data_IF_177921994727
#
_entry.id   IF_177921994727
#
_cell.length_a   1.000
_cell.length_b   1.000
_cell.length_c   1.000
_cell.angle_alpha   90.00
_cell.angle_beta   90.00
_cell.angle_gamma   90.00
#
_symmetry.space_group_name_H-M   'P 1'
#
loop_
_entity.id
_entity.type
_entity.pdbx_description
1 polymer ?
#
# COMPACT_ATOMS: atom_id res chain seq x y z
N UNK A 1 -43.30 56.77 53.52
CA UNK A 1 -43.66 56.91 54.82
C UNK A 1 -42.65 55.78 55.45
N UNK A 2 -42.28 55.84 56.45
CA UNK A 2 -41.88 55.27 57.46
C UNK A 2 -41.34 53.55 57.65
N UNK A 3 -40.24 53.69 57.38
CA UNK A 3 -39.21 52.88 58.73
C UNK A 3 -39.53 51.70 58.95
N UNK A 4 -38.76 50.91 59.11
CA UNK A 4 -37.49 51.49 60.53
C UNK A 4 -36.21 49.63 60.58
N UNK A 5 -35.62 50.06 60.83
CA UNK A 5 -34.59 49.17 60.54
C UNK A 5 -34.32 48.37 62.16
N UNK A 6 -34.18 46.91 62.29
CA UNK A 6 -33.29 46.47 63.14
C UNK A 6 -32.14 45.81 63.14
N UNK A 7 -31.11 45.99 63.48
CA UNK A 7 -30.10 45.22 63.93
C UNK A 7 -30.54 44.12 64.60
N UNK A 8 -29.56 43.02 64.74
CA UNK A 8 -28.99 41.99 65.49
C UNK A 8 -28.04 41.09 65.33
N UNK A 9 -26.84 41.50 66.05
CA UNK A 9 -26.08 40.79 66.45
C UNK A 9 -25.61 39.56 66.66
N UNK A 10 -24.06 38.79 66.36
CA UNK A 10 -23.56 38.13 66.63
C UNK A 10 -23.85 37.08 67.73
N UNK A 11 -23.09 35.84 66.77
CA UNK A 11 -22.08 34.70 67.19
C UNK A 11 -20.98 34.13 66.28
N UNK A 12 -19.38 34.58 66.80
CA UNK A 12 -18.68 33.90 65.74
C UNK A 12 -17.97 32.65 66.70
N UNK A 13 -18.87 30.99 65.96
CA UNK A 13 -17.79 30.29 66.98
C UNK A 13 -17.57 30.02 65.40
N UNK A 14 -15.55 30.23 66.12
CA UNK A 14 -14.84 29.46 65.24
C UNK A 14 -14.73 27.79 65.54
N UNK A 15 -14.34 26.73 64.92
CA UNK A 15 -15.05 25.55 64.76
C UNK A 15 -13.52 25.35 63.42
N UNK A 16 -12.32 25.61 64.43
CA UNK A 16 -11.49 25.08 63.64
C UNK A 16 -11.39 23.48 63.59
N UNK A 17 -12.00 22.92 62.89
CA UNK A 17 -11.97 21.50 62.54
C UNK A 17 -10.43 21.55 61.36
N UNK A 18 -9.38 20.03 61.66
CA UNK A 18 -8.18 20.01 60.86
C UNK A 18 -8.77 19.57 59.95
N UNK A 19 -8.78 19.91 58.39
CA UNK A 19 -8.90 19.14 57.19
C UNK A 19 -7.04 18.93 57.14
N UNK A 20 -7.18 17.58 56.95
CA UNK A 20 -6.06 16.67 56.48
C UNK A 20 -6.13 16.62 55.11
N UNK A 21 -5.50 17.76 54.45
CA UNK A 21 -5.41 17.50 52.41
C UNK A 21 -4.53 16.09 52.28
N UNK A 22 -5.31 15.24 52.64
CA UNK A 22 -4.27 14.06 51.59
C UNK A 22 -4.01 14.18 50.34
N UNK A 23 -2.87 15.03 50.19
CA UNK A 23 -2.76 14.66 48.08
C UNK A 23 -2.09 13.14 48.17
N UNK A 24 -3.29 12.99 47.44
CA UNK A 24 -3.11 11.72 46.61
C UNK A 24 -2.03 12.19 45.66
N UNK A 25 -0.55 11.82 45.31
CA UNK A 25 -0.18 12.47 44.11
C UNK A 25 -0.68 11.23 43.54
N UNK A 26 -1.35 11.01 42.52
CA UNK A 26 -1.45 10.76 40.90
C UNK A 26 -0.45 10.48 40.62
N UNK A 27 0.65 9.84 40.61
CA UNK A 27 1.19 9.35 39.78
C UNK A 27 0.93 9.00 38.04
N UNK A 28 0.77 9.59 37.47
CA UNK A 28 0.52 9.62 35.99
C UNK A 28 1.69 9.43 35.82
N UNK A 29 1.75 8.24 35.38
CA UNK A 29 2.96 7.20 34.33
C UNK A 29 2.31 7.45 33.25
N UNK A 30 2.95 8.93 32.42
CA UNK A 30 3.14 9.10 31.32
C UNK A 30 3.76 7.84 30.61
N UNK A 31 3.38 6.68 30.87
CA UNK A 31 4.28 5.89 29.86
C UNK A 31 4.18 6.33 28.28
N UNK A 32 5.52 7.11 27.87
CA UNK A 32 5.84 7.27 26.81
C UNK A 32 5.93 6.16 25.67
N UNK A 33 5.13 5.18 25.42
CA UNK A 33 4.76 4.17 24.98
C UNK A 33 6.19 4.64 23.36
N UNK A 34 7.32 4.01 23.63
CA UNK A 34 7.55 3.84 22.53
C UNK A 34 7.45 3.58 21.27
N UNK A 35 7.77 4.51 19.94
CA UNK A 35 7.24 3.94 18.77
C UNK A 35 7.28 2.77 18.18
N UNK A 36 6.28 1.68 18.15
CA UNK A 36 6.51 0.44 17.63
C UNK A 36 6.76 0.47 16.06
N UNK A 37 8.34 0.36 15.91
CA UNK A 37 9.32 0.43 15.23
C UNK A 37 8.95 -0.95 13.85
N UNK A 38 8.37 -0.92 12.78
CA UNK A 38 7.88 -2.41 11.96
C UNK A 38 8.96 -2.49 11.40
N UNK A 39 9.21 -3.50 11.03
CA UNK A 39 10.02 -4.19 9.78
C UNK A 39 9.63 -3.38 8.21
N UNK A 40 9.87 -3.37 7.25
CA UNK A 40 9.66 -3.09 6.16
C UNK A 40 9.18 -4.02 5.36
N UNK A 41 10.14 -5.43 5.24
CA UNK A 41 9.71 -5.95 4.78
C UNK A 41 10.02 -7.56 6.12
N UNK A 42 9.17 -8.90 5.37
CA UNK A 42 9.80 -9.82 6.22
C UNK A 42 11.12 -10.42 6.43
N UNK A 43 11.67 -11.29 7.52
CA UNK A 43 12.59 -11.64 7.93
C UNK A 43 12.96 -13.05 6.42
N UNK A 44 14.29 -13.29 6.29
CA UNK A 44 14.12 -14.44 5.54
C UNK A 44 13.56 -15.97 6.65
N UNK A 45 12.48 -16.54 6.14
CA UNK A 45 12.03 -17.72 6.27
C UNK A 45 10.96 -17.47 7.04
N UNK A 46 10.61 -16.13 7.58
CA UNK A 46 9.05 -15.51 8.65
C UNK A 46 7.83 -16.10 8.37
N UNK A 47 8.19 -15.98 6.20
CA UNK A 47 6.55 -16.08 5.82
C UNK A 47 6.74 -17.73 4.92
N UNK A 48 7.97 -18.43 5.34
CA UNK A 48 7.82 -19.68 4.66
C UNK A 48 6.66 -21.06 5.34
N UNK A 49 5.96 -20.63 6.60
CA UNK A 49 4.63 -21.50 6.27
C UNK A 49 3.27 -21.04 5.62
N UNK A 50 3.22 -19.62 4.61
CA UNK A 50 2.15 -19.27 4.86
C UNK A 50 1.98 -18.80 3.64
N UNK A 51 0.78 -20.17 3.10
CA UNK A 51 0.35 -20.40 1.32
C UNK A 51 -0.41 -19.79 1.02
N UNK A 52 -1.48 -19.16 1.86
CA UNK A 52 -3.03 -19.14 1.48
C UNK A 52 -3.17 -17.21 0.90
N UNK A 53 -2.92 -16.86 -0.39
CA UNK A 53 -3.23 -15.74 -0.27
C UNK A 53 -4.34 -15.23 -0.56
N UNK A 54 -5.04 -13.77 -0.23
CA UNK A 54 -6.08 -13.33 -0.81
C UNK A 54 -5.74 -11.63 -1.50
N UNK A 55 -5.69 -11.82 -2.62
CA UNK A 55 -5.56 -10.89 -3.39
C UNK A 55 -6.68 -9.60 -3.41
N UNK A 56 -6.82 -8.33 -2.94
CA UNK A 56 -7.79 -7.25 -3.79
C UNK A 56 -7.03 -6.44 -4.28
N UNK A 57 -7.46 -6.38 -5.32
CA UNK A 57 -6.56 -5.53 -6.62
C UNK A 57 -7.53 -4.98 -7.69
N UNK A 58 -7.14 -4.19 -8.57
CA UNK A 58 -7.47 -4.30 -9.77
C UNK A 58 -6.34 -4.42 -11.45
N UNK A 59 -6.19 -3.87 -12.57
CA UNK A 59 -5.70 -4.06 -13.32
C UNK A 59 -4.35 -4.26 -13.39
N UNK A 60 -3.47 -3.69 -12.35
CA UNK A 60 -2.38 -3.36 -11.63
C UNK A 60 -1.44 -5.05 -11.06
N UNK A 61 -2.49 -5.75 -10.41
CA UNK A 61 -2.71 -6.85 -10.08
C UNK A 61 -3.29 -8.20 -10.51
N UNK A 62 -3.03 -7.88 -11.99
CA UNK A 62 -3.71 -9.25 -13.03
C UNK A 62 -3.34 -10.74 -12.73
N UNK A 63 -4.86 -11.04 -12.77
CA UNK A 63 -4.56 -12.78 -13.55
C UNK A 63 -3.54 -12.90 -13.81
N UNK A 64 -2.28 -12.82 -14.98
CA UNK A 64 -1.18 -13.48 -15.24
C UNK A 64 -0.10 -13.03 -14.33
N UNK A 65 -0.16 -11.90 -13.62
CA UNK A 65 1.05 -11.80 -12.49
C UNK A 65 1.00 -13.05 -11.11
N UNK A 66 -0.61 -13.07 -11.27
CA UNK A 66 -0.64 -14.34 -9.94
C UNK A 66 -0.46 -15.56 -10.91
N UNK A 67 -0.71 -15.88 -11.48
CA UNK A 67 -0.23 -16.89 -12.39
C UNK A 67 1.37 -17.70 -12.42
N UNK A 68 2.00 -16.15 -12.80
CA UNK A 68 3.34 -16.11 -12.38
C UNK A 68 4.21 -16.49 -11.07
N UNK A 69 3.26 -15.83 -10.22
CA UNK A 69 3.72 -16.00 -8.59
C UNK A 69 3.70 -17.70 -8.54
N UNK A 70 2.33 -18.08 -8.76
CA UNK A 70 2.66 -19.46 -8.41
C UNK A 70 3.34 -20.46 -9.47
N UNK A 71 3.55 -20.48 -10.64
CA UNK A 71 4.73 -21.03 -11.23
C UNK A 71 6.06 -21.16 -10.54
N UNK A 72 6.51 -19.52 -10.05
CA UNK A 72 7.40 -19.18 -9.30
C UNK A 72 7.99 -19.81 -8.07
N UNK A 73 6.62 -20.36 -7.32
CA UNK A 73 6.51 -21.03 -5.80
C UNK A 73 6.33 -22.37 -6.31
N UNK A 74 5.69 -22.59 -6.94
CA UNK A 74 5.90 -24.21 -7.28
C UNK A 74 7.38 -24.49 -7.40
N UNK A 75 7.86 -23.68 -8.77
CA UNK A 75 9.26 -24.00 -8.99
C UNK A 75 10.47 -24.60 -7.57
N UNK A 76 10.14 -23.32 -6.70
CA UNK A 76 10.72 -23.44 -5.54
C UNK A 76 10.11 -24.48 -4.10
N UNK A 77 9.21 -25.38 -4.59
CA UNK A 77 8.89 -26.22 -3.53
C UNK A 77 7.98 -25.52 -2.43
N UNK A 78 7.62 -24.00 -2.77
CA UNK A 78 6.79 -23.80 -1.88
C UNK A 78 4.99 -23.34 -2.59
N UNK A 79 4.51 -24.15 -2.82
CA UNK A 79 3.64 -24.05 -3.78
C UNK A 79 2.33 -22.94 -3.28
N UNK A 80 1.74 -21.92 -3.45
CA UNK A 80 1.14 -20.73 -3.51
C UNK A 80 -0.52 -21.28 -3.48
N UNK A 81 -1.33 -20.66 -2.94
CA UNK A 81 -2.67 -21.03 -3.38
C UNK A 81 -3.42 -19.53 -3.28
N UNK A 82 -3.94 -19.17 -4.42
CA UNK A 82 -4.87 -17.57 -4.46
C UNK A 82 -6.15 -17.48 -4.71
N UNK A 83 -6.73 -16.28 -3.94
CA UNK A 83 -8.24 -16.22 -4.67
C UNK A 83 -7.92 -14.44 -4.90
N UNK A 84 -9.01 -14.01 -5.66
CA UNK A 84 -8.59 -12.64 -5.89
C UNK A 84 -10.07 -11.92 -6.14
N UNK A 85 -10.38 -11.08 -5.46
CA UNK A 85 -11.05 -9.91 -5.65
C UNK A 85 -10.51 -8.67 -6.09
N UNK A 86 -11.09 -8.44 -7.76
CA UNK A 86 -10.08 -7.55 -9.04
C UNK A 86 -11.17 -6.97 -9.55
N UNK A 87 -11.00 -5.61 -8.84
CA UNK A 87 -12.15 -4.85 -10.24
C UNK A 87 -11.10 -3.53 -10.79
N UNK A 88 -11.01 -3.90 -11.80
CA UNK A 88 -10.00 -2.65 -12.73
C UNK A 88 -10.98 -0.93 -12.23
N UNK A 89 -9.74 -0.52 -12.16
CA UNK A 89 -9.70 1.01 -11.93
C UNK A 89 -9.91 1.23 -10.56
N UNK A 90 -10.87 0.45 -9.40
CA UNK A 90 -11.11 0.74 -8.32
C UNK A 90 -10.09 1.00 -7.19
N UNK A 91 -10.95 1.22 -6.38
CA UNK A 91 -9.73 2.20 -5.23
C UNK A 91 -10.27 0.83 -3.81
N UNK A 92 -9.59 1.22 -2.77
CA UNK A 92 -9.92 0.48 -1.79
C UNK A 92 -11.11 0.54 -1.28
N UNK A 93 -12.07 1.58 -1.22
CA UNK A 93 -13.03 1.95 -0.77
C UNK A 93 -13.65 1.44 -2.15
N UNK A 94 -13.81 1.51 -3.47
CA UNK A 94 -14.68 0.81 -4.10
C UNK A 94 -14.86 -0.79 -3.94
N UNK A 95 -13.83 -1.49 -3.55
CA UNK A 95 -13.96 -2.70 -3.24
C UNK A 95 -14.41 -2.98 -1.77
N UNK A 96 -14.17 -2.47 -0.76
CA UNK A 96 -14.62 -1.58 0.60
C UNK A 96 -15.97 -1.88 0.68
N UNK A 97 -16.79 -1.33 -0.31
CA UNK A 97 -18.33 -0.66 -0.05
C UNK A 97 -19.03 -0.66 -1.14
N UNK A 98 -18.13 -0.49 -2.06
CA UNK A 98 -19.31 -0.26 -3.52
C UNK A 98 -18.89 0.73 -4.20
N UNK A 99 -18.87 0.89 -5.23
CA UNK A 99 -19.28 2.68 -6.09
C UNK A 99 -20.78 3.54 -5.93
N UNK A 100 -21.48 2.30 -5.03
CA UNK A 100 -22.40 3.17 -3.91
C UNK A 100 -22.29 2.97 -2.72
N UNK A 101 -22.55 4.00 -1.88
CA UNK A 101 -21.61 4.20 -0.57
C UNK A 101 -22.72 3.90 0.37
N UNK A 102 -24.32 3.78 -0.46
CA UNK A 102 -25.32 3.51 0.54
C UNK A 102 -25.25 1.90 0.64
N UNK A 103 -24.07 0.86 0.68
CA UNK A 103 -24.27 -0.48 1.07
C UNK A 103 -23.01 -0.84 1.86
N UNK A 104 -23.33 -0.43 2.98
CA UNK A 104 -22.24 -1.10 3.77
C UNK A 104 -21.74 -2.28 4.20
N UNK A 105 -20.44 -2.07 3.84
CA UNK A 105 -19.23 -3.29 3.55
C UNK A 105 -19.63 -4.41 2.55
N UNK A 106 -20.69 -4.31 1.44
CA UNK A 106 -21.12 -5.03 0.76
C UNK A 106 -20.26 -5.05 -0.74
N UNK A 107 -19.25 -4.36 -0.51
CA UNK A 107 -18.70 -4.07 -1.84
C UNK A 107 -18.62 -4.92 -3.01
N UNK A 108 -17.31 -4.64 -3.46
CA UNK A 108 -17.35 -5.57 -4.93
C UNK A 108 -17.39 -6.95 -4.72
N UNK A 109 -18.52 -7.71 -4.58
CA UNK A 109 -18.12 -9.05 -3.92
C UNK A 109 -17.83 -10.56 -5.12
N UNK A 110 -17.37 -9.96 -6.76
CA UNK A 110 -17.27 -10.88 -7.19
C UNK A 110 -15.41 -11.35 -7.57
N UNK A 111 -15.15 -12.00 -7.48
CA UNK A 111 -13.64 -12.57 -7.47
C UNK A 111 -13.41 -14.00 -8.28
N UNK A 112 -11.83 -14.19 -8.57
CA UNK A 112 -11.69 -15.29 -8.92
C UNK A 112 -11.08 -16.28 -8.21
N UNK A 113 -10.88 -17.69 -8.40
CA UNK A 113 -9.88 -18.32 -7.83
C UNK A 113 -8.40 -18.58 -8.78
N UNK A 114 -7.68 -19.40 -8.42
CA UNK A 114 -6.24 -19.52 -8.72
C UNK A 114 -6.74 -20.86 -10.23
N UNK A 115 -8.33 -21.28 -10.30
CA UNK A 115 -8.46 -21.71 -11.67
C UNK A 115 -9.54 -21.15 -12.63
N UNK A 116 -9.42 -19.52 -12.54
CA UNK A 116 -10.36 -19.16 -12.84
C UNK A 116 -11.81 -19.30 -12.23
N UNK A 117 -12.38 -19.87 -11.62
CA UNK A 117 -13.89 -20.23 -11.30
C UNK A 117 -14.34 -19.09 -10.71
N UNK A 118 -15.41 -18.64 -10.79
CA UNK A 118 -16.14 -17.41 -10.02
C UNK A 118 -16.24 -17.62 -8.85
N UNK A 119 -16.04 -16.74 -7.54
CA UNK A 119 -16.38 -16.86 -6.49
C UNK A 119 -16.93 -15.37 -5.90
N UNK A 120 -17.73 -15.73 -4.66
CA UNK A 120 -17.71 -14.44 -4.06
C UNK A 120 -17.02 -14.21 -2.83
N UNK A 121 -15.89 -13.60 -3.08
CA UNK A 121 -14.67 -12.63 -2.91
C UNK A 121 -14.22 -12.22 -1.58
N UNK A 122 -15.89 -11.46 -1.09
CA UNK A 122 -16.28 -10.86 0.17
C UNK A 122 -16.29 -12.31 1.05
N UNK A 123 -17.25 -12.75 1.09
CA UNK A 123 -17.64 -14.19 1.69
C UNK A 123 -16.49 -15.34 1.87
N UNK A 124 -16.06 -15.39 0.93
CA UNK A 124 -14.69 -16.12 0.69
C UNK A 124 -13.79 -15.57 1.36
N UNK A 125 -13.25 -14.21 1.99
CA UNK A 125 -12.05 -13.74 2.37
C UNK A 125 -12.57 -13.51 3.82
N UNK A 126 -13.88 -13.74 4.24
CA UNK A 126 -14.90 -13.70 5.50
C UNK A 126 -14.97 -15.26 6.14
N UNK A 127 -14.45 -16.05 5.16
CA UNK A 127 -14.94 -17.33 6.22
C UNK A 127 -14.05 -17.56 6.93
N UNK A 128 -14.64 -17.77 8.13
CA UNK A 128 -13.57 -18.36 9.34
C UNK A 128 -13.47 -19.94 9.73
N UNK A 129 -14.13 -20.66 8.26
CA UNK A 129 -14.71 -22.18 8.48
C UNK A 129 -13.37 -22.64 7.61
N UNK A 130 -13.10 -23.84 8.28
CA UNK A 130 -12.80 -24.88 8.27
C UNK A 130 -11.03 -25.24 8.21
N UNK A 131 -10.84 -26.31 8.73
CA UNK A 131 -9.85 -27.00 9.40
C UNK A 131 -9.22 -27.64 7.83
N UNK A 132 -9.59 -27.61 7.22
CA UNK A 132 -9.51 -28.11 5.74
C UNK A 132 -9.30 -26.87 4.45
N UNK A 133 -9.49 -25.98 4.72
CA UNK A 133 -9.79 -25.06 3.40
C UNK A 133 -8.72 -23.88 3.30
N UNK A 134 -8.58 -23.75 4.62
CA UNK A 134 -7.28 -22.57 4.93
C UNK A 134 -7.86 -21.40 5.02
N UNK A 135 -8.17 -21.11 6.28
CA UNK A 135 -7.71 -19.67 7.04
C UNK A 135 -6.57 -18.75 5.90
N UNK A 136 -7.19 -17.38 5.09
CA UNK A 136 -5.99 -16.77 4.70
C UNK A 136 -5.01 -16.42 5.43
N UNK A 137 -3.66 -16.95 4.48
CA UNK A 137 -2.40 -16.34 5.65
C UNK A 137 -2.11 -14.68 5.25
N UNK A 138 -1.87 -14.28 4.04
CA UNK A 138 -1.62 -13.19 3.66
C UNK A 138 -2.90 -12.63 2.73
N UNK A 139 -3.20 -11.07 3.06
CA UNK A 139 -3.53 -10.15 1.92
C UNK A 139 -2.91 -9.59 1.25
N UNK A 140 -2.64 -9.36 -0.07
CA UNK A 140 -2.22 -8.27 -0.83
C UNK A 140 -3.05 -7.68 -1.44
N UNK A 141 -2.69 -6.51 -0.91
CA UNK A 141 -4.27 -4.91 -1.42
C UNK A 141 -2.73 -4.16 -1.67
N UNK A 142 -3.33 -3.39 -2.68
CA UNK A 142 -3.45 -2.48 -3.63
C UNK A 142 -4.67 -1.45 -3.82
N UNK A 143 -3.92 0.00 -4.00
CA UNK A 143 -4.84 1.52 -4.43
C UNK A 143 -4.47 1.49 -5.53
N UNK A 144 -5.57 2.54 -6.34
CA UNK A 144 -5.83 3.03 -7.55
C UNK A 144 -4.29 4.11 -7.33
N UNK A 145 -3.95 4.41 -8.35
CA UNK A 145 -2.87 4.86 -9.20
C UNK A 145 -2.73 6.29 -8.93
N UNK A 146 -3.58 7.22 -8.90
CA UNK A 146 -3.05 8.56 -8.79
C UNK A 146 -3.54 8.70 -7.37
N UNK A 147 -1.79 8.74 -6.28
CA UNK A 147 -1.68 8.75 -5.28
C UNK A 147 -2.67 9.88 -4.77
N UNK A 148 -2.29 10.93 -5.06
CA UNK A 148 -3.10 12.51 -4.35
C UNK A 148 -4.41 12.05 -4.43
N UNK A 149 -4.86 12.01 -5.17
CA UNK A 149 -6.26 11.58 -5.65
C UNK A 149 -6.85 10.41 -5.16
N UNK A 150 -6.38 9.68 -4.85
CA UNK A 150 -6.65 8.23 -3.74
C UNK A 150 -6.78 8.82 -2.29
N UNK A 151 -5.92 9.70 -1.86
CA UNK A 151 -5.86 9.92 -0.84
C UNK A 151 -6.73 10.88 -0.02
N UNK A 152 -7.23 11.83 -0.77
CA UNK A 152 -8.40 13.08 -0.92
C UNK A 152 -9.58 12.46 -1.22
N UNK A 153 -9.94 11.77 -2.28
CA UNK A 153 -11.49 11.30 -2.68
C UNK A 153 -11.41 10.18 -2.19
N UNK A 154 -10.72 9.25 -2.25
CA UNK A 154 -10.74 7.88 -2.03
C UNK A 154 -10.30 7.38 -0.54
N UNK A 155 -9.72 8.23 0.77
CA UNK A 155 -9.53 8.32 1.85
C UNK A 155 -9.10 6.68 1.85
N UNK A 156 -8.04 6.67 1.45
CA UNK A 156 -7.00 5.57 0.96
C UNK A 156 -6.46 5.20 2.54
N UNK A 157 -6.40 6.11 3.34
CA UNK A 157 -5.79 5.36 4.64
C UNK A 157 -6.81 4.56 5.95
N UNK A 158 -8.16 5.78 5.79
CA UNK A 158 -9.38 5.19 6.26
C UNK A 158 -10.12 3.94 5.88
N UNK A 159 -9.63 3.94 4.51
CA UNK A 159 -10.08 2.28 3.50
C UNK A 159 -9.24 1.29 3.84
N UNK A 160 -8.04 1.45 3.96
CA UNK A 160 -6.94 0.42 3.98
C UNK A 160 -7.36 0.08 5.79
N UNK A 161 -7.23 0.92 6.52
CA UNK A 161 -7.78 0.16 7.92
C UNK A 161 -8.71 -0.41 7.82
N UNK A 162 -9.68 -0.09 7.61
CA UNK A 162 -11.27 -0.90 7.64
C UNK A 162 -10.97 -2.39 6.74
N UNK A 163 -10.20 -2.25 5.59
CA UNK A 163 -9.99 -3.62 5.18
C UNK A 163 -9.08 -4.39 5.82
N UNK A 164 -8.13 -4.24 6.37
CA UNK A 164 -7.22 -4.93 7.78
C UNK A 164 -7.53 -5.25 8.53
N UNK A 165 -8.79 -4.31 9.22
CA UNK A 165 -9.67 -5.17 10.22
C UNK A 165 -10.65 -5.98 10.09
N UNK A 166 -11.04 -6.01 8.98
CA UNK A 166 -11.98 -6.61 7.93
C UNK A 166 -11.38 -8.46 7.89
N UNK A 167 -10.26 -7.93 6.88
CA UNK A 167 -9.32 -9.34 6.99
C UNK A 167 -9.05 -10.26 8.25
N UNK A 168 -8.67 -9.65 9.15
CA UNK A 168 -7.94 -9.77 10.51
C UNK A 168 -8.92 -10.33 11.76
N UNK A 169 -10.16 -9.94 11.14
CA UNK A 169 -10.96 -10.46 11.89
C UNK A 169 -11.41 -12.37 11.64
N UNK A 170 -11.17 -12.43 10.53
CA UNK A 170 -11.62 -13.45 9.76
C UNK A 170 -9.77 -14.55 10.09
N UNK A 171 -8.88 -13.80 9.83
CA UNK A 171 -8.07 -14.28 9.89
C UNK A 171 -6.89 -13.97 10.82
N UNK A 172 -6.78 -14.20 11.99
CA UNK A 172 -6.17 -13.50 13.34
C UNK A 172 -4.59 -13.51 12.91
N UNK A 173 -4.40 -14.44 12.54
CA UNK A 173 -2.77 -14.70 12.54
C UNK A 173 -2.38 -14.42 10.78
N UNK A 174 -3.23 -13.68 9.90
CA UNK A 174 -3.01 -13.08 8.73
C UNK A 174 -1.47 -11.86 8.62
N UNK A 175 -1.19 -11.77 7.56
CA UNK A 175 -0.13 -11.05 7.14
C UNK A 175 -0.86 -10.15 6.22
N UNK A 176 -0.64 -8.53 6.24
CA UNK A 176 -0.96 -7.47 5.29
C UNK A 176 -0.16 -7.27 4.29
N UNK A 177 -0.11 -7.28 3.03
CA UNK A 177 1.00 -6.29 2.52
C UNK A 177 0.36 -5.28 1.42
N UNK A 178 0.90 -4.31 1.51
CA UNK A 178 0.25 -3.12 0.76
C UNK A 178 1.09 -3.02 -0.55
N UNK A 179 0.80 -3.23 -1.63
CA UNK A 179 1.25 -3.34 -2.96
C UNK A 179 0.92 -1.90 -3.77
N UNK A 180 2.30 -1.10 -3.72
CA UNK A 180 2.17 0.27 -4.45
C UNK A 180 2.06 -0.10 -5.90
N UNK A 181 0.97 0.80 -6.28
CA UNK A 181 0.55 0.86 -7.68
C UNK A 181 1.66 1.91 -8.32
N UNK A 182 2.27 1.92 -9.47
CA UNK A 182 2.41 2.26 -10.44
C UNK A 182 1.54 3.46 -11.02
N UNK A 183 2.04 5.05 -11.81
CA UNK A 183 1.41 5.79 -12.75
C UNK A 183 1.56 5.25 -13.85
N UNK A 184 0.42 5.80 -14.54
CA UNK A 184 0.54 5.71 -16.34
C UNK A 184 1.84 6.70 -16.93
N UNK A 185 2.86 5.74 -17.40
CA UNK A 185 3.67 6.50 -18.14
C UNK A 185 3.39 7.71 -18.87
N UNK A 186 3.85 8.79 -18.88
CA UNK A 186 3.62 10.04 -19.45
C UNK A 186 4.06 10.44 -21.13
N UNK A 187 5.71 9.23 -21.42
CA UNK A 187 6.15 8.92 -22.40
C UNK A 187 6.97 7.83 -22.55
N UNK A 188 6.01 7.04 -23.52
CA UNK A 188 7.46 5.60 -23.52
C UNK A 188 8.47 6.02 -24.49
N UNK A 189 8.96 6.86 -25.08
CA UNK A 189 9.98 7.35 -25.79
C UNK A 189 11.40 7.88 -24.47
N UNK A 190 10.35 8.52 -23.68
CA UNK A 190 11.45 8.88 -22.26
C UNK A 190 10.92 8.98 -21.49
N UNK A 191 11.38 7.37 -20.44
CA UNK A 191 10.28 7.01 -19.25
C UNK A 191 10.99 7.99 -18.31
N UNK A 192 12.26 9.39 -17.92
CA UNK A 192 12.62 9.97 -16.70
C UNK A 192 11.79 9.79 -16.16
N UNK A 193 10.82 11.18 -16.62
CA UNK A 193 9.44 12.07 -15.92
C UNK A 193 8.75 10.55 -14.78
N UNK A 194 8.73 9.65 -15.61
CA UNK A 194 8.03 8.51 -14.57
C UNK A 194 8.44 7.93 -13.67
N UNK A 195 9.86 7.79 -13.80
CA UNK A 195 10.91 6.98 -13.20
C UNK A 195 11.19 8.11 -11.85
N UNK A 196 11.55 9.08 -12.41
CA UNK A 196 11.67 10.43 -11.29
C UNK A 196 10.74 10.91 -10.15
N UNK A 197 8.95 10.27 -11.22
CA UNK A 197 8.12 10.74 -10.12
C UNK A 197 7.90 9.25 -8.95
N UNK A 198 7.59 8.16 -9.17
CA UNK A 198 7.44 7.04 -8.65
C UNK A 198 8.51 6.76 -7.53
N UNK A 199 10.08 6.94 -7.96
CA UNK A 199 10.95 7.58 -6.85
C UNK A 199 10.33 8.50 -5.75
N UNK A 200 9.68 9.64 -6.20
CA UNK A 200 9.28 10.87 -5.24
C UNK A 200 7.69 10.02 -4.82
N UNK A 201 7.32 9.19 -5.45
CA UNK A 201 5.80 9.29 -4.68
C UNK A 201 6.16 7.76 -3.56
N UNK A 202 7.08 7.14 -3.80
CA UNK A 202 7.35 6.28 -2.82
C UNK A 202 7.25 6.17 -1.18
N UNK A 203 8.14 7.43 -1.08
CA UNK A 203 8.08 7.94 0.49
C UNK A 203 6.60 7.96 0.91
N UNK A 204 5.55 8.72 -0.19
CA UNK A 204 4.46 9.10 0.47
C UNK A 204 3.30 7.79 0.69
N UNK A 205 3.86 6.89 -0.32
CA UNK A 205 3.17 5.36 0.01
C UNK A 205 3.67 4.95 1.34
N UNK A 206 5.02 5.34 1.62
CA UNK A 206 5.43 4.21 2.87
C UNK A 206 4.78 5.11 3.66
N UNK A 207 4.62 6.74 4.35
CA UNK A 207 3.70 7.59 5.41
C UNK A 207 2.06 7.12 5.07
N UNK A 208 1.80 6.31 4.06
CA UNK A 208 -0.03 6.08 4.09
C UNK A 208 0.26 5.01 5.16
N UNK A 209 1.30 3.64 4.85
CA UNK A 209 1.35 2.59 5.59
C UNK A 209 1.60 2.94 6.79
N UNK A 210 2.63 3.69 7.11
CA UNK A 210 3.35 4.29 8.54
C UNK A 210 2.22 4.85 9.54
N UNK A 211 0.82 5.86 9.11
CA UNK A 211 -0.23 6.16 9.73
C UNK A 211 -1.04 5.19 10.04
N UNK A 212 -1.49 4.33 8.79
CA UNK A 212 -2.14 2.84 9.35
C UNK A 212 -1.77 1.93 10.08
N UNK A 213 -0.58 1.72 10.35
CA UNK A 213 -0.05 0.91 11.44
C UNK A 213 0.03 1.40 13.04
N UNK A 214 -0.13 3.06 12.98
CA UNK A 214 0.08 4.09 14.25
C UNK A 214 -1.13 3.59 14.88
N UNK A 215 -2.45 3.32 14.32
CA UNK A 215 -3.64 3.14 14.52
C UNK A 215 -3.87 1.73 15.47
N UNK A 216 -4.27 1.90 16.43
CA UNK A 216 -4.18 0.30 17.04
C UNK A 216 -5.68 0.14 16.54
N UNK A 217 -5.39 -1.04 16.34
CA UNK A 217 -6.35 -2.73 16.12
C UNK A 217 -7.31 -2.29 16.70
N UNK A 218 -8.70 -2.19 16.70
CA UNK A 218 -9.41 -2.52 17.63
C UNK A 218 -9.57 -4.10 18.34
N UNK A 219 -9.06 -4.98 18.08
CA UNK A 219 -9.25 -6.26 18.28
C UNK A 219 -7.50 -6.66 18.71
N UNK A 220 -6.34 -5.75 19.07
CA UNK A 220 -5.31 -6.12 20.10
C UNK A 220 -4.20 -6.52 19.29
N UNK A 221 -4.34 -7.26 17.89
CA UNK A 221 -3.60 -7.74 16.81
C UNK A 221 -2.71 -6.90 16.67
N UNK A 222 -1.59 -6.94 16.60
CA UNK A 222 -0.25 -6.42 16.03
C UNK A 222 0.19 -6.51 14.68
N UNK A 223 -0.39 -7.26 13.88
CA UNK A 223 0.10 -7.32 12.46
C UNK A 223 0.06 -5.64 11.58
N UNK A 224 1.63 -5.27 11.81
CA UNK A 224 1.72 -4.40 10.72
C UNK A 224 1.40 -4.35 9.52
N UNK A 225 0.70 -3.48 8.82
CA UNK A 225 1.43 -3.61 7.25
C UNK A 225 2.54 -3.68 6.88
N UNK A 226 2.89 -4.33 5.91
CA UNK A 226 3.85 -4.45 5.19
C UNK A 226 3.93 -3.93 4.10
N UNK A 227 5.24 -3.78 3.06
CA UNK A 227 5.39 -3.36 1.86
C UNK A 227 5.69 -3.85 0.56
N UNK A 228 4.93 -4.28 -0.06
CA UNK A 228 5.84 -4.51 -1.46
C UNK A 228 5.90 -3.54 -2.71
N UNK A 229 7.14 -2.80 -2.79
CA UNK A 229 7.89 -1.68 -3.33
C UNK A 229 7.40 -1.54 -4.79
N UNK A 230 6.35 -2.19 -5.32
CA UNK A 230 6.43 -2.17 -6.95
C UNK A 230 6.63 -1.28 -8.09
N UNK A 231 5.59 -0.34 -7.77
CA UNK A 231 6.31 1.06 -8.43
C UNK A 231 7.28 1.15 -8.09
N UNK A 232 8.06 1.46 -7.63
CA UNK A 232 9.63 1.88 -7.00
C UNK A 232 10.49 0.91 -7.81
N UNK A 233 10.53 -0.46 -7.82
CA UNK A 233 10.68 -1.44 -8.43
C UNK A 233 10.84 -1.62 -9.75
N UNK A 234 9.63 -1.66 -10.34
CA UNK A 234 9.40 -1.35 -11.57
C UNK A 234 10.15 -0.30 -12.44
N UNK A 235 10.23 1.38 -11.88
CA UNK A 235 11.18 2.06 -12.12
C UNK A 235 12.53 1.73 -12.25
N UNK A 236 12.97 1.47 -11.17
CA UNK A 236 14.34 1.07 -10.75
C UNK A 236 14.95 0.32 -11.87
N UNK A 237 13.86 -1.23 -12.24
CA UNK A 237 14.07 -2.05 -13.39
C UNK A 237 14.23 -1.17 -14.94
N UNK A 238 13.27 -0.39 -14.96
CA UNK A 238 13.62 0.41 -16.46
C UNK A 238 14.91 1.62 -16.47
N UNK A 239 14.84 1.83 -14.97
CA UNK A 239 15.90 3.04 -15.73
C UNK A 239 17.74 2.52 -15.63
N UNK A 240 17.78 1.19 -14.72
CA UNK A 240 18.58 0.01 -14.67
C UNK A 240 19.17 -0.31 -16.20
N UNK A 241 18.40 -0.79 -16.92
CA UNK A 241 17.99 -1.34 -18.19
C UNK A 241 18.48 -0.47 -19.13
N UNK A 242 17.82 0.56 -19.08
CA UNK A 242 18.26 1.80 -20.17
C UNK A 242 19.67 1.90 -19.61
N UNK A 243 20.14 2.32 -18.46
CA UNK A 243 21.94 2.97 -18.43
C UNK A 243 22.44 1.73 -18.47
N UNK A 244 22.50 0.77 -17.97
CA UNK A 244 23.37 -0.50 -18.65
C UNK A 244 23.08 -1.50 -19.95
N UNK A 245 23.15 -0.43 -21.01
CA UNK A 245 22.67 -1.37 -22.59
C UNK A 245 23.59 -3.04 -22.37
N UNK A 246 24.47 -3.49 -21.94
CA UNK A 246 25.23 -4.83 -22.01
C UNK A 246 24.14 -5.65 -20.78
N UNK A 247 23.19 -5.34 -20.15
CA UNK A 247 22.36 -6.36 -19.48
C UNK A 247 21.69 -7.11 -20.54
N UNK A 248 22.35 -8.70 -19.52
CA UNK A 248 22.14 -10.15 -20.38
C UNK A 248 20.54 -10.34 -20.73
N UNK A 249 20.24 -10.65 -22.03
CA UNK A 249 18.61 -10.68 -22.09
C UNK A 249 18.15 -9.40 -22.38
N UNK A 250 18.72 -8.45 -22.51
CA UNK A 250 18.40 -6.77 -22.60
C UNK A 250 19.68 -6.13 -23.79
N UNK A 251 20.61 -6.23 -23.78
CA UNK A 251 21.61 -6.22 -24.44
C UNK A 251 21.65 -5.45 -25.81
N UNK A 252 21.45 -4.30 -25.81
CA UNK A 252 21.94 -3.14 -26.97
C UNK A 252 20.25 -3.19 -27.35
N UNK A 253 19.41 -3.22 -26.44
CA UNK A 253 17.62 -2.48 -26.46
C UNK A 253 17.89 -0.85 -26.27
N UNK A 254 17.22 -0.31 -27.17
CA UNK A 254 17.20 1.23 -26.92
C UNK A 254 15.98 1.51 -25.93
N UNK A 255 15.60 2.76 -25.37
CA UNK A 255 15.05 2.96 -23.72
C UNK A 255 13.59 2.75 -24.51
N UNK A 256 13.26 3.03 -25.60
CA UNK A 256 12.27 2.96 -26.03
C UNK A 256 11.77 1.17 -25.89
N UNK A 257 12.32 0.29 -26.58
CA UNK A 257 12.02 -1.05 -26.69
C UNK A 257 12.53 -1.67 -25.09
N UNK A 258 13.28 -1.21 -24.39
CA UNK A 258 12.93 -1.69 -23.24
C UNK A 258 11.55 -1.38 -22.61
N UNK A 259 10.85 0.11 -22.70
CA UNK A 259 9.62 0.10 -22.06
C UNK A 259 8.53 -0.69 -22.64
N UNK A 260 8.74 -0.56 -23.94
CA UNK A 260 7.69 -1.59 -24.75
C UNK A 260 7.82 -3.29 -24.47
N UNK A 261 9.06 -3.49 -23.57
CA UNK A 261 9.05 -4.89 -23.02
C UNK A 261 8.27 -4.92 -22.18
N UNK A 262 8.02 -4.06 -21.29
CA UNK A 262 8.15 -3.89 -20.20
C UNK A 262 6.00 -3.70 -19.82
N UNK A 263 5.82 -3.03 -21.10
CA UNK A 263 4.47 -2.24 -20.60
C UNK A 263 3.79 -2.31 -22.26
N UNK A 264 2.63 -3.08 -22.31
CA UNK A 264 1.31 -3.01 -23.51
C UNK A 264 1.03 -1.73 -23.79
N UNK A 265 0.14 -1.15 -22.70
CA UNK A 265 0.10 0.52 -23.30
C UNK A 265 0.82 1.37 -21.74
N UNK A 266 0.32 2.56 -21.68
CA UNK A 266 0.69 3.28 -20.99
C UNK A 266 1.15 3.07 -18.82
N UNK A 267 0.02 2.29 -18.89
CA UNK A 267 -0.01 1.22 -17.59
C UNK A 267 0.46 -0.26 -17.49
N UNK A 268 -0.13 -0.93 -18.27
CA UNK A 268 -1.06 -2.14 -18.41
C UNK A 268 0.61 -3.06 -18.66
N UNK A 269 1.10 -4.11 -17.60
CA UNK A 269 2.32 -4.82 -18.60
C UNK A 269 2.10 -5.93 -18.89
N UNK A 270 2.67 -6.14 -20.12
CA UNK A 270 3.43 -7.72 -20.86
C UNK A 270 3.90 -8.60 -19.88
N UNK A 271 3.97 -9.87 -20.53
CA UNK A 271 4.02 -10.67 -19.65
C UNK A 271 5.64 -10.95 -19.16
N UNK A 272 6.66 -9.94 -19.61
CA UNK A 272 7.75 -9.94 -19.39
C UNK A 272 7.53 -8.68 -17.77
N UNK A 273 6.97 -7.51 -18.03
CA UNK A 273 6.37 -6.73 -16.87
C UNK A 273 5.37 -7.75 -15.54
N UNK A 274 4.79 -8.28 -15.98
CA UNK A 274 4.01 -9.67 -15.46
C UNK A 274 5.08 -10.30 -14.41
N UNK A 275 5.66 -11.02 -15.18
CA UNK A 275 7.19 -11.83 -14.52
C UNK A 275 7.47 -11.23 -13.26
N UNK A 276 8.03 -9.71 -13.90
CA UNK A 276 9.07 -9.11 -13.18
C UNK A 276 8.53 -8.88 -11.72
N UNK A 277 7.19 -8.51 -11.78
CA UNK A 277 6.67 -8.09 -10.53
C UNK A 277 6.43 -9.53 -9.90
N UNK A 278 5.50 -10.07 -10.32
CA UNK A 278 5.35 -11.76 -9.79
C UNK A 278 6.72 -11.97 -9.11
N UNK A 279 7.97 -11.96 -9.34
CA UNK A 279 9.04 -12.60 -9.04
C UNK A 279 9.38 -11.67 -8.21
N UNK A 280 9.75 -10.20 -7.88
CA UNK A 280 9.42 -9.33 -7.15
C UNK A 280 8.19 -9.50 -5.95
N UNK A 281 6.92 -9.67 -5.70
CA UNK A 281 6.37 -9.85 -5.23
C UNK A 281 6.20 -11.34 -4.02
N UNK A 282 6.93 -12.10 -5.13
CA UNK A 282 7.08 -13.44 -4.10
C UNK A 282 8.44 -13.22 -3.37
N UNK A 283 9.42 -12.69 -3.64
CA UNK A 283 10.85 -12.31 -3.30
C UNK A 283 10.45 -11.63 -2.02
N UNK A 284 9.56 -10.19 -2.04
CA UNK A 284 9.69 -9.53 -0.94
C UNK A 284 8.89 -10.05 0.22
N UNK A 285 7.92 -11.36 -0.32
CA UNK A 285 6.70 -11.83 0.74
C UNK A 285 7.75 -12.81 1.46
N UNK A 286 8.52 -13.40 0.83
CA UNK A 286 8.80 -15.23 1.17
C UNK A 286 10.94 -15.00 0.83
N UNK A 287 11.47 -14.20 0.45
CA UNK A 287 12.71 -13.96 0.55
C UNK A 287 13.54 -14.56 -0.62
N UNK A 288 14.58 -14.13 -0.70
CA UNK A 288 15.42 -14.90 -2.40
C UNK A 288 14.94 -16.09 -2.76
N UNK A 289 14.76 -15.95 -3.45
CA UNK A 289 15.03 -17.29 -4.73
C UNK A 289 16.03 -17.93 -4.61
N UNK A 290 16.26 -19.10 -4.49
CA UNK A 290 17.21 -20.41 -4.32
C UNK A 290 16.96 -21.13 -5.39
N UNK A 291 16.48 -21.22 -6.32
CA UNK A 291 16.40 -22.18 -7.49
C UNK A 291 16.79 -21.01 -8.97
N UNK A 292 17.86 -21.95 -9.91
CA UNK A 292 18.44 -21.34 -10.95
C UNK A 292 17.20 -21.58 -11.82
N UNK A 293 16.81 -22.93 -11.89
CA UNK A 293 15.58 -23.24 -13.54
C UNK A 293 14.50 -22.88 -12.27
N UNK A 294 13.78 -21.84 -12.80
CA UNK A 294 12.66 -21.45 -12.63
C UNK A 294 11.55 -21.27 -14.45
N UNK A 295 11.07 -22.30 -14.55
CA UNK A 295 9.96 -22.40 -15.81
C UNK A 295 9.31 -21.25 -15.94
N UNK A 296 9.47 -20.42 -17.03
CA UNK A 296 8.77 -19.32 -17.22
C UNK A 296 8.59 -19.35 -18.83
N UNK A 297 7.09 -18.96 -19.34
CA UNK A 297 7.49 -18.32 -21.33
C UNK A 297 8.36 -17.17 -21.33
N UNK A 298 8.88 -16.69 -20.77
CA UNK A 298 10.29 -15.65 -21.24
C UNK A 298 11.29 -16.47 -21.67
N UNK A 299 12.23 -15.94 -22.44
CA UNK A 299 13.43 -16.78 -22.45
C UNK A 299 14.35 -16.84 -21.59
N UNK A 300 14.56 -17.97 -21.03
CA UNK A 300 15.87 -18.05 -19.46
C UNK A 300 16.91 -16.62 -19.47
N UNK A 301 17.18 -16.68 -20.29
CA UNK A 301 18.47 -15.35 -20.03
C UNK A 301 17.66 -13.93 -19.44
N UNK A 302 16.24 -13.99 -20.00
CA UNK A 302 15.73 -12.75 -19.47
C UNK A 302 15.03 -13.30 -18.03
N UNK A 303 14.63 -14.32 -18.15
CA UNK A 303 13.71 -14.56 -17.13
C UNK A 303 14.68 -14.34 -15.84
N UNK A 304 15.95 -15.32 -16.02
CA UNK A 304 17.16 -15.02 -14.89
C UNK A 304 17.24 -13.69 -14.51
N UNK A 305 17.65 -12.90 -15.35
CA UNK A 305 17.88 -11.35 -15.15
C UNK A 305 16.84 -11.01 -14.41
N UNK A 306 15.72 -10.45 -14.69
CA UNK A 306 14.62 -10.19 -13.79
C UNK A 306 14.31 -10.25 -12.38
N UNK A 307 14.63 -11.98 -12.14
CA UNK A 307 14.73 -12.31 -10.86
C UNK A 307 15.97 -12.06 -9.84
N UNK A 308 16.79 -11.46 -10.24
CA UNK A 308 17.92 -10.95 -10.09
C UNK A 308 17.75 -9.81 -9.59
N UNK A 309 17.37 -8.97 -10.88
CA UNK A 309 17.13 -7.74 -10.39
C UNK A 309 16.31 -7.42 -9.79
N UNK A 310 15.05 -8.07 -9.06
CA UNK A 310 14.42 -8.12 -8.11
C UNK A 310 15.07 -8.32 -6.92
N UNK A 311 15.71 -9.24 -6.75
CA UNK A 311 16.30 -9.90 -5.88
C UNK A 311 17.83 -8.46 -5.07
N UNK A 312 18.43 -7.99 -6.06
CA UNK A 312 18.77 -6.84 -5.80
C UNK A 312 18.50 -5.20 -5.45
N UNK A 313 17.30 -5.19 -5.98
CA UNK A 313 16.44 -4.26 -6.02
C UNK A 313 15.82 -4.51 -4.02
N UNK A 314 14.99 -5.67 -4.05
CA UNK A 314 15.01 -5.55 -2.45
C UNK A 314 16.01 -5.72 -1.61
N UNK A 315 17.51 -6.02 -2.05
CA UNK A 315 18.27 -6.18 -0.45
C UNK A 315 18.39 -4.25 -0.72
N UNK A 316 18.74 -3.82 -1.68
CA UNK A 316 19.04 -2.42 -1.61
C UNK A 316 17.80 -1.80 -0.89
N UNK A 317 16.66 -1.60 -1.27
CA UNK A 317 15.52 -1.41 -0.32
C UNK A 317 15.63 -1.72 0.94
N UNK A 318 15.86 -2.87 1.09
CA UNK A 318 15.69 -3.04 2.57
C UNK A 318 16.51 -2.65 3.86
N UNK A 319 18.21 -2.45 3.01
CA UNK A 319 19.40 -1.81 3.27
C UNK A 319 18.79 -0.27 4.06
N UNK A 320 18.22 0.26 2.84
CA UNK A 320 17.58 1.80 2.67
C UNK A 320 16.70 1.89 3.50
N UNK A 321 16.06 1.58 3.85
CA UNK A 321 14.39 1.05 4.46
C UNK A 321 13.77 0.28 5.66
N UNK A 322 15.01 0.09 6.31
CA UNK A 322 14.61 -1.00 7.44
C UNK A 322 13.35 -0.98 8.11
N UNK A 323 13.24 0.74 8.54
CA UNK A 323 11.78 0.36 9.71
C UNK A 323 11.13 1.65 8.65
N UNK A 324 9.34 1.88 8.96
CA UNK A 324 8.90 2.98 9.11
C UNK A 324 8.29 3.25 10.50
N UNK A 325 8.97 5.02 10.53
CA UNK A 325 8.42 5.41 11.11
C UNK A 325 7.41 6.71 11.12
N UNK A 326 6.36 6.59 11.32
CA UNK A 326 5.19 7.76 11.22
C UNK A 326 5.51 9.33 11.52
N UNK A 327 6.31 9.50 12.40
CA UNK A 327 6.91 10.34 13.14
C UNK A 327 7.99 11.23 11.92
N UNK A 328 8.69 10.63 11.31
CA UNK A 328 9.12 11.26 9.62
C UNK A 328 8.17 11.77 8.77
N UNK A 329 6.77 11.30 8.48
CA UNK A 329 5.98 12.02 7.56
C UNK A 329 5.15 12.65 8.14
N UNK A 330 5.33 13.64 8.93
CA UNK A 330 4.50 15.19 8.92
C UNK A 330 2.93 14.79 8.58
N UNK A 331 2.71 16.04 8.77
CA UNK A 331 0.81 16.25 8.65
C UNK A 331 0.39 15.37 7.09
N UNK A 332 1.23 15.57 6.45
CA UNK A 332 1.10 15.31 4.78
C UNK A 332 1.75 14.92 3.59
N UNK A 333 1.62 15.36 2.86
CA UNK A 333 2.65 14.95 1.54
C UNK A 333 3.23 16.51 1.49
N UNK A 334 4.83 16.29 1.22
CA UNK A 334 5.50 17.28 1.46
C UNK A 334 4.95 18.42 -0.23
N UNK A 335 4.95 20.32 0.38
CA UNK A 335 4.75 20.65 -1.42
C UNK A 335 5.47 20.54 -2.38
N UNK A 336 6.77 19.78 -2.52
CA UNK A 336 7.64 19.51 -3.45
C UNK A 336 6.82 18.13 -4.43
N UNK A 337 6.57 17.48 -3.21
CA UNK A 337 5.94 16.31 -4.12
C UNK A 337 4.43 16.66 -4.87
N UNK A 338 3.27 17.57 -4.08
CA UNK A 338 2.52 17.83 -4.40
C UNK A 338 2.59 18.85 -5.69
N UNK A 339 3.30 19.99 -6.01
CA UNK A 339 3.91 20.07 -7.45
C UNK A 339 4.45 19.29 -8.07
N UNK A 340 5.28 18.44 -8.09
CA UNK A 340 5.18 17.22 -8.86
C UNK A 340 4.40 16.59 -9.30
N UNK A 341 3.23 15.51 -8.66
CA UNK A 341 1.96 14.93 -8.68
C UNK A 341 1.16 15.89 -9.59
N UNK A 342 0.53 17.38 -9.26
CA UNK A 342 0.49 17.83 -9.70
C UNK A 342 0.42 18.33 -11.72
N UNK A 343 1.93 18.49 -11.72
CA UNK A 343 2.61 18.72 -12.97
C UNK A 343 2.44 17.48 -13.96
N UNK A 344 2.52 15.78 -13.26
CA UNK A 344 2.69 14.88 -14.13
C UNK A 344 1.25 14.75 -14.37
N UNK A 345 -0.12 15.08 -13.48
CA UNK A 345 -0.89 14.54 -13.65
C UNK A 345 -1.42 15.55 -14.74
N UNK A 346 -0.89 16.86 -14.72
CA UNK A 346 -1.53 18.02 -15.90
C UNK A 346 -0.95 17.08 -16.93
N UNK A 347 0.18 16.77 -17.61
CA UNK A 347 0.50 16.59 -18.73
C UNK A 347 0.28 15.01 -18.83
N UNK A 348 0.13 14.12 -18.07
CA UNK A 348 -0.50 12.76 -18.72
C UNK A 348 -1.44 12.33 -18.89
N UNK A 349 -2.81 13.00 -18.11
CA UNK A 349 -3.83 13.14 -17.98
C UNK A 349 -4.52 14.49 -18.39
N UNK A 350 -4.58 15.29 -17.90
CA UNK A 350 -5.80 16.53 -18.44
C UNK A 350 -5.09 17.54 -19.64
N UNK A 351 -4.16 17.54 -19.94
CA UNK A 351 -3.56 17.98 -21.18
C UNK A 351 -4.06 17.37 -22.33
N UNK A 352 -4.21 16.15 -22.45
CA UNK A 352 -4.70 15.44 -23.58
C UNK A 352 -6.21 15.43 -23.79
N UNK A 353 -6.83 15.24 -22.39
CA UNK A 353 -8.44 15.42 -22.32
C UNK A 353 -8.58 17.04 -22.80
N UNK A 354 -7.77 17.81 -22.51
CA UNK A 354 -8.53 19.01 -22.11
C UNK A 354 -8.38 20.14 -22.88
N UNK A 355 -6.73 20.02 -22.68
CA UNK A 355 -5.68 21.27 -23.69
C UNK A 355 -5.14 21.99 -22.72
N UNK A 356 -4.38 22.23 -23.17
CA UNK A 356 -3.27 22.97 -22.63
C UNK A 356 -3.92 24.13 -21.31
N UNK A 357 -4.31 24.97 -21.68
CA UNK A 357 -5.21 25.85 -20.78
C UNK A 357 -6.18 26.05 -19.63
N UNK A 358 -7.14 24.57 -20.04
CA UNK A 358 -8.12 24.07 -18.80
C UNK A 358 -7.21 22.84 -18.41
N UNK A 359 -6.29 22.27 -18.90
CA UNK A 359 -5.38 21.81 -18.08
C UNK A 359 -4.57 22.13 -16.92
N UNK A 360 -3.87 23.65 -17.13
CA UNK A 360 -3.07 24.37 -15.63
C UNK A 360 -4.35 24.88 -15.26
N UNK A 361 -5.44 25.04 -15.48
CA UNK A 361 -6.52 25.49 -14.24
C UNK A 361 -6.67 24.81 -13.35
N UNK A 362 -7.24 23.32 -14.14
CA UNK A 362 -7.29 22.46 -13.25
C UNK A 362 -6.46 21.95 -12.25
N UNK A 363 -4.60 21.85 -12.79
CA UNK A 363 -3.36 21.84 -12.07
C UNK A 363 -3.57 22.61 -11.01
N UNK A 364 -3.64 23.97 -11.07
CA UNK A 364 -3.46 24.91 -10.46
C UNK A 364 -4.56 24.99 -8.95
N UNK A 365 -6.03 24.47 -9.55
CA UNK A 365 -7.25 24.16 -8.46
C UNK A 365 -6.63 22.89 -7.81
N UNK A 366 -6.58 22.01 -8.58
CA UNK A 366 -6.22 20.51 -7.49
C UNK A 366 -4.95 21.02 -6.79
N UNK A 367 -3.82 21.88 -6.85
CA UNK A 367 -2.43 21.78 -6.47
C UNK A 367 -3.07 22.43 -4.79
N UNK A 368 -4.20 23.55 -5.10
CA UNK A 368 -4.92 24.24 -3.91
C UNK A 368 -5.64 23.72 -3.01
N UNK A 369 -6.39 22.18 -3.37
CA UNK A 369 -7.23 21.39 -2.63
C UNK A 369 -6.22 20.67 -2.34
N UNK A 370 -5.33 19.98 -2.26
CA UNK A 370 -3.80 19.45 -2.41
C UNK A 370 -3.66 20.04 -0.96
N UNK A 371 -3.31 20.84 -1.13
CA UNK A 371 -2.12 21.72 0.16
C UNK A 371 -3.33 22.20 1.25
N UNK A 372 -4.12 21.97 1.11
CA UNK A 372 -5.21 22.36 2.41
C UNK A 372 -6.12 21.76 3.06
N UNK A 373 -5.96 20.00 2.00
CA UNK A 373 -6.91 18.83 2.73
C UNK A 373 -6.33 17.87 2.94
N UNK A 374 -4.90 17.65 2.57
CA UNK A 374 -3.77 16.83 2.92
C UNK A 374 -2.66 17.39 3.79
#
# INVERSE_FOLDING_TARGET
MRRLALLSTAVVVVCVTGLMVMTSAISTSSSSEEPTVYPVLPAPGEMDAKRHIFVSGHSLTPRPMLEFMSQISAAVEMPIVWNSQNLNGSSIKDRSFGRDESRAWSGFDTGTDANGETIDALAEMQSSSKADAGKYDILLITEQHRLLDSLLWQQTETYLRAYQERFIQSNPEGEVFFFTPWISLSDKNNASDWIEYERAAMPVWQCVVAKVNDQPLNQGHAHPIRIVPASLALADLVGHLIANPSTSGFANESPRKIVDTFFEDDVHLTAAGNYFIAALTFQAIYGELKADDIPSSLADDKARTLRKLAADFLARYRTDNPTFDSKACGDGPSLSFIFKYTSYIERTYARPEKGYVAANVKRFRDMLRFMRQL
#
